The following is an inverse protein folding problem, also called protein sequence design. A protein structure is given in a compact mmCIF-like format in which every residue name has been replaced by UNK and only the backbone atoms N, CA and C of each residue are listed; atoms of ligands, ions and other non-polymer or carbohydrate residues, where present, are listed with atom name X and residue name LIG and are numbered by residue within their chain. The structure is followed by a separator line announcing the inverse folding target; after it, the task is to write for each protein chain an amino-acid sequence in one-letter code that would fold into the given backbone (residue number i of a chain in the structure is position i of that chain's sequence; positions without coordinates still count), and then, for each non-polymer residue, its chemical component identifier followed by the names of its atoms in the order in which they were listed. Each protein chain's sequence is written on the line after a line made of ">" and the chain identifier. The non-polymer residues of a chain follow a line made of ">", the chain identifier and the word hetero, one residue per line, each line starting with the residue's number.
data_IF_290634615168
#
_entry.id   IF_290634615168
#
_cell.length_a   1.000
_cell.length_b   1.000
_cell.length_c   1.000
_cell.angle_alpha   90.00
_cell.angle_beta   90.00
_cell.angle_gamma   90.00
#
_symmetry.space_group_name_H-M   'P 1'
#
loop_
_entity.id
_entity.type
_entity.pdbx_description
1 polymer ?
#
# COMPACT_ATOMS: atom_id res chain seq x y z
N UNK A 1 5.23 -2.62 -20.19
CA UNK A 1 5.11 -1.00 -18.88
C UNK A 1 3.36 -1.22 -18.54
N UNK A 2 2.69 -1.46 -18.88
CA UNK A 2 1.27 -1.19 -18.40
C UNK A 2 0.78 -2.53 -18.00
N UNK A 3 1.27 -4.06 -18.16
CA UNK A 3 1.13 -4.95 -17.00
C UNK A 3 2.11 -4.73 -16.08
N UNK A 4 3.22 -4.13 -16.00
CA UNK A 4 3.79 -4.00 -15.04
C UNK A 4 3.55 -2.99 -13.86
N UNK A 5 2.71 -1.76 -14.49
CA UNK A 5 2.20 -0.99 -13.55
C UNK A 5 0.96 -1.87 -12.78
N UNK A 6 -0.20 -2.24 -13.44
CA UNK A 6 -1.16 -2.94 -12.52
C UNK A 6 -0.60 -3.83 -12.25
N UNK A 7 0.90 -4.29 -12.11
CA UNK A 7 0.96 -5.79 -10.71
C UNK A 7 1.93 -5.16 -9.68
N UNK A 8 2.39 -3.93 -9.98
CA UNK A 8 2.73 -2.85 -8.58
C UNK A 8 1.08 -2.45 -7.79
N UNK A 9 0.43 -1.49 -8.68
CA UNK A 9 -0.82 -1.39 -7.71
C UNK A 9 -1.61 -2.53 -7.32
N UNK A 10 -1.83 -3.82 -7.59
CA UNK A 10 -2.55 -4.71 -7.38
C UNK A 10 -1.66 -5.34 -5.92
N UNK A 11 -0.09 -5.13 -6.12
CA UNK A 11 0.83 -5.94 -5.04
C UNK A 11 0.37 -4.76 -3.81
N UNK A 12 0.50 -3.06 -4.34
CA UNK A 12 0.67 -2.41 -3.26
C UNK A 12 -0.60 -2.29 -2.40
N UNK A 13 -1.69 -2.48 -3.09
CA UNK A 13 -3.28 -2.50 -2.79
C UNK A 13 -3.25 -4.04 -1.81
N UNK A 14 -3.15 -4.89 -2.07
CA UNK A 14 -3.25 -6.14 -1.20
C UNK A 14 -2.42 -6.10 -0.35
N UNK A 15 -1.05 -5.79 -0.01
CA UNK A 15 0.16 -5.50 1.06
C UNK A 15 -1.00 -4.83 2.10
N UNK A 16 -1.62 -3.41 1.51
CA UNK A 16 -1.98 -2.45 2.59
C UNK A 16 -3.11 -2.87 2.77
N UNK A 17 -3.85 -3.45 2.43
CA UNK A 17 -5.57 -4.38 2.70
C UNK A 17 -5.15 -5.29 3.57
N UNK A 18 -3.84 -6.49 3.28
CA UNK A 18 -3.66 -7.09 4.52
C UNK A 18 -3.24 -6.96 5.58
N UNK A 19 -2.81 -5.44 6.00
CA UNK A 19 -2.08 -5.09 6.99
C UNK A 19 -2.86 -4.71 7.57
N UNK A 20 -4.41 -3.87 7.34
CA UNK A 20 -5.67 -3.30 7.61
C UNK A 20 -6.35 -4.75 8.19
N UNK A 21 -6.61 -5.87 7.45
CA UNK A 21 -7.35 -7.24 7.78
C UNK A 21 -6.18 -7.60 9.52
N UNK A 22 -5.08 -7.60 9.35
CA UNK A 22 -4.58 -8.51 10.89
C UNK A 22 -4.58 -7.33 11.70
N UNK A 23 -4.37 -6.36 11.48
CA UNK A 23 -4.50 -5.33 12.43
C UNK A 23 -6.01 -5.06 12.92
N UNK A 24 -7.34 -5.16 12.41
CA UNK A 24 -8.27 -5.59 12.53
C UNK A 24 -8.94 -6.58 13.80
N UNK A 25 -7.83 -7.81 12.95
CA UNK A 25 -8.18 -8.86 13.70
C UNK A 25 -7.73 -8.81 15.50
N UNK A 26 -6.41 -7.67 15.52
CA UNK A 26 -5.86 -7.57 16.87
C UNK A 26 -6.82 -6.89 17.54
N UNK A 27 -7.41 -5.73 17.05
CA UNK A 27 -8.14 -4.96 17.68
C UNK A 27 -9.99 -6.20 18.40
N UNK A 28 -9.98 -7.08 17.40
CA UNK A 28 -10.81 -7.75 17.86
C UNK A 28 -10.96 -8.73 18.66
N UNK A 29 -9.50 -9.03 19.00
CA UNK A 29 -9.16 -9.82 20.03
C UNK A 29 -8.31 -8.71 21.49
N UNK A 30 -8.99 -7.92 21.36
CA UNK A 30 -8.39 -6.90 22.50
C UNK A 30 -6.94 -6.76 22.78
N UNK A 31 -6.46 -7.22 21.79
CA UNK A 31 -4.68 -7.13 21.94
C UNK A 31 -4.08 -5.75 21.61
N UNK A 32 -5.08 -4.86 20.86
CA UNK A 32 -4.74 -3.56 20.67
C UNK A 32 -5.92 -2.33 20.62
N UNK A 33 -5.75 -1.81 21.39
CA UNK A 33 -7.03 -0.37 21.27
C UNK A 33 -6.91 0.51 19.85
N UNK A 34 -8.47 0.55 19.09
CA UNK A 34 -8.30 1.05 17.93
C UNK A 34 -7.86 2.34 17.63
N UNK A 35 -7.43 3.45 18.24
CA UNK A 35 -6.48 4.55 18.31
C UNK A 35 -5.04 4.25 18.01
N UNK A 36 -4.80 2.79 18.49
CA UNK A 36 -3.46 2.75 18.24
C UNK A 36 -3.21 1.71 17.06
N UNK A 37 -4.40 1.07 16.55
CA UNK A 37 -4.52 -0.03 15.80
C UNK A 37 -4.18 1.36 14.46
N UNK A 38 -5.41 2.45 14.20
CA UNK A 38 -4.94 3.43 13.00
C UNK A 38 -3.73 3.96 12.92
N UNK A 39 -2.63 4.21 14.05
CA UNK A 39 -1.59 4.77 13.90
C UNK A 39 -0.60 3.78 13.36
N UNK A 40 -0.75 2.37 13.51
CA UNK A 40 0.30 1.22 13.00
C UNK A 40 -0.25 0.88 11.85
N UNK A 41 -1.34 1.02 10.79
CA UNK A 41 -1.93 1.10 10.53
C UNK A 41 -1.22 2.02 8.71
N UNK A 42 -1.99 3.72 9.36
CA UNK A 42 -0.63 4.67 8.60
C UNK A 42 0.42 4.17 8.48
N UNK A 43 1.34 3.69 9.73
CA UNK A 43 2.92 3.58 9.46
C UNK A 43 2.84 2.35 8.22
N UNK A 44 2.29 1.22 8.47
CA UNK A 44 2.37 0.38 8.00
C UNK A 44 1.74 0.31 6.23
N UNK A 45 0.76 1.33 6.19
CA UNK A 45 0.72 1.55 4.48
C UNK A 45 1.87 2.62 4.10
N UNK A 46 2.19 3.49 4.64
CA UNK A 46 3.81 4.50 4.67
C UNK A 46 4.84 3.48 4.08
N UNK A 47 5.03 2.20 4.69
CA UNK A 47 6.17 1.47 4.73
C UNK A 47 5.79 0.84 3.07
N UNK A 48 4.25 -0.16 2.77
CA UNK A 48 4.46 -0.13 1.81
C UNK A 48 4.33 -0.14 0.71
N UNK A 49 4.09 1.24 0.74
CA UNK A 49 3.89 2.45 -0.41
C UNK A 49 5.41 2.81 -0.68
N UNK A 50 6.41 2.65 0.25
CA UNK A 50 7.53 3.27 -0.17
C UNK A 50 8.20 1.63 -0.32
N UNK A 51 8.47 0.44 -0.06
CA UNK A 51 8.86 -0.74 -0.24
C UNK A 51 8.55 -0.81 -1.54
N UNK A 52 7.02 -0.99 -1.80
CA UNK A 52 6.86 -1.43 -3.01
C UNK A 52 6.63 0.05 -4.72
N UNK A 53 6.82 0.86 -4.15
CA UNK A 53 7.62 2.01 -5.06
C UNK A 53 9.28 1.93 -5.17
N UNK A 54 9.84 1.84 -4.25
CA UNK A 54 10.94 1.04 -4.80
C UNK A 54 11.50 0.14 -5.16
N UNK A 55 10.93 -0.89 -4.92
CA UNK A 55 11.03 -2.56 -5.22
C UNK A 55 10.57 -2.22 -7.16
N UNK A 56 9.57 -1.44 -7.35
CA UNK A 56 9.31 -1.55 -8.77
C UNK A 56 10.40 -0.37 -9.47
N UNK A 57 10.92 0.44 -9.04
CA UNK A 57 11.72 1.56 -9.75
C UNK A 57 12.73 0.48 -9.45
N UNK A 58 13.52 -0.10 -8.89
CA UNK A 58 14.58 -0.97 -9.05
C UNK A 58 14.55 -1.89 -10.20
N UNK A 59 13.68 -2.52 -10.30
CA UNK A 59 13.19 -3.59 -11.20
C UNK A 59 12.94 -3.19 -12.81
N UNK A 60 12.21 -1.54 -12.33
CA UNK A 60 12.08 -1.25 -13.74
C UNK A 60 13.47 -0.64 -14.62
N UNK A 61 14.50 -0.04 -13.63
CA UNK A 61 16.07 0.41 -14.37
C UNK A 61 16.64 -1.04 -14.93
N UNK A 62 16.45 -1.83 -13.94
CA UNK A 62 17.28 -3.32 -14.18
C UNK A 62 16.46 -4.05 -15.82
N UNK A 63 15.59 -3.74 -16.04
CA UNK A 63 14.44 -3.90 -17.55
C UNK A 63 14.78 -2.93 -18.28
N UNK A 64 15.92 -1.94 -17.95
CA UNK A 64 16.10 -1.05 -18.85
C UNK A 64 15.29 0.07 -19.60
N UNK A 65 13.69 -0.08 -18.43
CA UNK A 65 13.01 1.45 -18.75
C UNK A 65 13.40 2.85 -18.62
N UNK A 66 14.48 2.91 -18.24
CA UNK A 66 15.28 4.43 -17.25
C UNK A 66 15.85 4.63 -18.62
N UNK A 67 16.00 4.05 -19.99
CA UNK A 67 17.28 4.29 -20.71
C UNK A 67 16.52 5.20 -22.45
N UNK A 68 15.19 5.30 -22.14
CA UNK A 68 14.10 6.34 -22.86
C UNK A 68 13.50 7.22 -22.04
N UNK A 69 13.58 8.16 -22.31
CA UNK A 69 12.50 9.60 -21.76
C UNK A 69 11.01 9.36 -21.51
N UNK A 70 10.65 8.43 -22.61
CA UNK A 70 9.22 8.37 -22.01
C UNK A 70 9.06 7.25 -21.34
N UNK A 71 9.51 5.82 -21.23
CA UNK A 71 9.78 5.01 -20.25
C UNK A 71 9.59 5.48 -19.06
N UNK A 72 11.21 6.47 -18.76
CA UNK A 72 11.07 7.04 -17.54
C UNK A 72 10.12 7.62 -16.80
N UNK A 73 9.51 8.75 -17.52
CA UNK A 73 8.79 9.12 -17.04
C UNK A 73 6.89 8.68 -16.79
N UNK A 74 7.11 7.47 -17.45
CA UNK A 74 5.92 6.49 -17.23
C UNK A 74 6.05 6.09 -15.67
N UNK A 75 7.79 5.60 -15.77
CA UNK A 75 7.89 4.92 -14.27
C UNK A 75 7.85 5.82 -13.20
N UNK A 76 7.59 7.31 -13.50
CA UNK A 76 7.43 7.72 -12.24
C UNK A 76 5.75 8.09 -12.02
N UNK A 77 5.48 8.08 -12.66
CA UNK A 77 3.86 7.86 -13.16
C UNK A 77 3.50 6.54 -12.30
N UNK A 78 3.80 5.34 -12.50
CA UNK A 78 3.83 4.53 -11.83
C UNK A 78 3.77 4.63 -10.33
N UNK A 79 4.87 5.05 -9.91
CA UNK A 79 5.30 5.60 -8.62
C UNK A 79 4.01 6.10 -7.63
N UNK A 80 3.65 7.19 -8.44
CA UNK A 80 2.31 8.06 -7.79
C UNK A 80 0.86 7.11 -8.13
N UNK A 81 1.18 6.34 -9.06
CA UNK A 81 -0.44 5.39 -9.25
C UNK A 81 -0.40 4.42 -7.77
N UNK A 82 0.93 3.88 -7.19
CA UNK A 82 0.93 2.86 -6.28
C UNK A 82 0.99 3.70 -4.82
N UNK A 83 1.18 4.88 -4.88
CA UNK A 83 1.27 5.75 -3.44
C UNK A 83 -0.32 6.24 -3.66
N UNK A 84 -1.33 6.60 -4.88
CA UNK A 84 -2.64 6.90 -5.00
C UNK A 84 -3.48 5.27 -4.29
N UNK A 85 -3.14 4.22 -5.00
CA UNK A 85 -3.84 3.00 -4.53
C UNK A 85 -3.53 3.26 -3.19
N UNK A 86 -2.33 2.96 -2.42
CA UNK A 86 -2.55 2.78 -1.00
C UNK A 86 -2.62 3.77 0.15
N UNK A 87 -2.99 4.69 -0.61
CA UNK A 87 -3.84 6.02 0.06
C UNK A 87 -5.06 5.40 -0.05
N UNK A 88 -5.64 5.40 -1.11
CA UNK A 88 -7.12 4.94 -1.21
C UNK A 88 -7.46 3.28 -0.28
N UNK A 89 -6.31 2.79 -0.34
CA UNK A 89 -6.64 1.44 1.18
C UNK A 89 -6.64 2.18 2.31
N UNK A 90 -5.61 3.10 2.81
CA UNK A 90 -5.70 3.56 3.74
C UNK A 90 -7.22 4.11 4.49
N UNK A 91 -7.86 5.07 3.21
CA UNK A 91 -9.01 5.72 3.72
C UNK A 91 -9.67 4.75 3.91
N UNK A 92 -9.66 3.37 3.41
CA UNK A 92 -10.67 2.91 3.29
C UNK A 92 -10.75 1.69 4.67
N UNK A 93 -9.60 1.64 5.07
CA UNK A 93 -9.27 1.29 6.39
C UNK A 93 -9.61 1.90 7.58
N UNK A 94 -8.93 2.99 7.91
CA UNK A 94 -9.38 3.80 8.72
C UNK A 94 -10.86 4.13 9.24
N UNK A 95 -11.55 4.21 8.28
CA UNK A 95 -13.27 4.27 7.97
C UNK A 95 -14.38 2.77 8.45
N UNK A 96 -13.24 2.10 8.01
CA UNK A 96 -13.32 0.49 7.92
C UNK A 96 -12.80 -0.46 9.95
N UNK A 97 -11.83 0.36 10.35
CA UNK A 97 -11.68 -0.07 11.85
C UNK A 97 -13.10 -0.13 12.49
N UNK A 98 -13.15 -0.89 13.06
CA UNK A 98 -14.54 -1.32 13.62
C UNK A 98 -13.71 -1.96 15.87
N UNK A 99 -14.73 -1.34 17.21
CA UNK A 99 -14.27 -2.19 18.01
C UNK A 99 -15.07 -3.09 18.52
N UNK A 100 -14.41 -4.29 18.82
CA UNK A 100 -15.86 -5.81 19.20
C UNK A 100 -16.85 -5.30 19.58
N UNK A 101 -17.92 -5.99 19.19
CA UNK A 101 -19.33 -5.66 19.70
C UNK A 101 -19.62 -6.47 21.19
N UNK A 102 -19.16 -5.68 22.23
CA UNK A 102 -19.90 -6.39 23.36
C UNK A 102 -21.00 -6.58 23.40
N UNK A 103 -21.65 -7.50 23.43
CA UNK A 103 -22.69 -8.18 23.52
C UNK A 103 -23.29 -9.03 25.09
#
# INVERSE_FOLDING_TARGET
>A
MIVFFVIGMLLAGSLAYTAYYLLQMQVLEERLTLDDAKGYYLIACILVAFLVSAGFFYTGQSLGYDQQEETSSAMALGILLDIMVTLLVLIYGLVKFREPEHY
#
